data_IF_326334528639
#
_entry.id   IF_326334528639
#
_cell.length_a   1.000
_cell.length_b   1.000
_cell.length_c   1.000
_cell.angle_alpha   90.00
_cell.angle_beta   90.00
_cell.angle_gamma   90.00
#
_symmetry.space_group_name_H-M   'P 1'
#
loop_
_entity.id
_entity.type
_entity.pdbx_description
1 polymer ?
#
# COMPACT_ATOMS: atom_id res chain seq x y z
N UNK A 1 -3.78 -43.44 -2.67
CA UNK A 1 -3.66 -41.44 -3.01
C UNK A 1 -4.64 -41.18 -3.81
N UNK A 2 -5.54 -40.28 -3.27
CA UNK A 2 -6.49 -39.92 -3.98
C UNK A 2 -6.59 -38.70 -4.22
N UNK A 3 -6.44 -38.50 -5.86
CA UNK A 3 -6.41 -37.17 -6.40
C UNK A 3 -7.71 -36.65 -6.35
N UNK A 4 -8.08 -35.41 -5.54
CA UNK A 4 -9.43 -34.27 -5.79
C UNK A 4 -8.89 -33.49 -6.44
N UNK A 5 -9.39 -33.47 -8.12
CA UNK A 5 -9.45 -32.67 -8.78
C UNK A 5 -10.55 -31.88 -8.24
N UNK A 6 -10.34 -30.69 -7.72
CA UNK A 6 -11.32 -29.42 -7.98
C UNK A 6 -11.50 -29.00 -9.09
N UNK A 7 -12.17 -29.17 -10.09
CA UNK A 7 -12.69 -27.89 -10.57
C UNK A 7 -13.37 -26.55 -9.99
N UNK A 8 -12.48 -25.82 -10.21
CA UNK A 8 -13.18 -23.91 -9.55
C UNK A 8 -14.37 -23.68 -10.85
N UNK A 9 -14.88 -23.61 -10.61
CA UNK A 9 -16.09 -22.97 -11.43
C UNK A 9 -15.55 -21.30 -12.04
N UNK A 10 -15.58 -21.70 -13.03
CA UNK A 10 -14.70 -20.17 -13.99
C UNK A 10 -15.98 -18.89 -14.03
N UNK A 11 -16.81 -19.00 -13.13
CA UNK A 11 -17.88 -17.94 -13.31
C UNK A 11 -17.63 -17.02 -11.83
N UNK A 12 -16.08 -16.92 -11.00
CA UNK A 12 -15.91 -16.14 -10.07
C UNK A 12 -14.78 -15.02 -10.71
N UNK A 13 -14.56 -15.24 -12.18
CA UNK A 13 -13.18 -13.93 -12.31
C UNK A 13 -14.68 -12.91 -13.23
N UNK A 14 -15.47 -13.04 -13.06
CA UNK A 14 -16.53 -11.73 -13.92
C UNK A 14 -17.22 -10.97 -12.97
N UNK A 15 -17.25 -11.08 -11.75
CA UNK A 15 -17.99 -10.00 -10.94
C UNK A 15 -17.34 -8.62 -10.31
N UNK A 16 -16.17 -8.75 -10.33
CA UNK A 16 -15.19 -7.38 -10.83
C UNK A 16 -15.31 -6.89 -11.71
N UNK A 17 -15.88 -6.26 -12.20
CA UNK A 17 -16.12 -5.35 -13.80
C UNK A 17 -17.11 -4.94 -13.90
N UNK A 18 -18.16 -4.61 -12.67
CA UNK A 18 -19.29 -3.85 -13.16
C UNK A 18 -19.01 -2.30 -12.42
N UNK A 19 -18.66 -1.44 -13.42
CA UNK A 19 -18.33 0.03 -12.94
C UNK A 19 -19.86 0.71 -12.14
N UNK A 20 -20.30 0.36 -11.25
CA UNK A 20 -21.28 1.32 -10.11
C UNK A 20 -21.16 1.12 -8.76
N UNK A 21 -21.20 2.43 -8.44
CA UNK A 21 -20.46 2.43 -6.94
C UNK A 21 -19.22 2.24 -6.16
N UNK A 22 -18.14 2.41 -6.70
CA UNK A 22 -16.78 2.20 -5.53
C UNK A 22 -17.08 2.93 -4.38
N UNK A 23 -17.15 2.31 -3.37
CA UNK A 23 -17.37 2.63 -1.82
C UNK A 23 -15.50 3.80 -1.57
N UNK A 24 -16.88 4.58 -0.50
CA UNK A 24 -15.64 5.90 -0.20
C UNK A 24 -14.66 4.90 1.05
N UNK A 25 -13.84 3.64 0.33
CA UNK A 25 -13.12 3.18 1.42
C UNK A 25 -11.78 3.26 1.74
N UNK A 26 -11.04 3.88 1.06
CA UNK A 26 -9.93 4.43 0.61
C UNK A 26 -9.39 5.13 1.69
N UNK A 27 -10.44 6.45 2.17
CA UNK A 27 -10.44 7.34 3.19
C UNK A 27 -10.46 7.03 4.48
N UNK A 28 -11.28 5.58 4.79
CA UNK A 28 -11.67 5.33 6.06
C UNK A 28 -10.78 4.15 6.88
N UNK A 29 -9.73 3.81 6.03
CA UNK A 29 -8.42 3.12 6.48
C UNK A 29 -7.92 4.00 7.67
N UNK A 30 -8.08 5.51 7.42
CA UNK A 30 -7.92 6.26 8.82
C UNK A 30 -8.81 6.77 9.33
N UNK A 31 -9.88 7.44 8.76
CA UNK A 31 -11.01 8.04 9.41
C UNK A 31 -12.10 7.28 10.91
N UNK A 32 -11.43 5.86 11.16
CA UNK A 32 -11.87 5.45 12.35
C UNK A 32 -10.90 5.04 13.97
N UNK A 33 -9.51 5.48 13.41
CA UNK A 33 -8.90 6.48 14.16
C UNK A 33 -9.19 7.43 14.71
N UNK A 34 -9.96 7.89 15.73
CA UNK A 34 -10.74 8.99 16.03
C UNK A 34 -10.18 9.27 17.68
N UNK A 35 -8.56 9.14 17.73
CA UNK A 35 -7.66 9.48 18.69
C UNK A 35 -7.84 10.75 19.08
N UNK A 36 -8.95 11.46 19.76
CA UNK A 36 -9.10 12.58 20.78
C UNK A 36 -7.68 13.34 20.92
N UNK A 37 -7.86 14.73 20.41
CA UNK A 37 -6.18 15.53 20.53
C UNK A 37 -6.35 16.02 22.31
N UNK A 38 -5.22 14.54 22.29
CA UNK A 38 -4.37 14.62 23.82
C UNK A 38 -3.20 15.56 23.47
N UNK A 39 -2.89 16.57 24.32
CA UNK A 39 -1.76 17.48 24.25
C UNK A 39 -0.41 16.77 23.87
N UNK A 40 0.36 17.20 23.15
CA UNK A 40 1.97 16.84 22.71
C UNK A 40 2.65 16.50 23.99
N UNK A 41 2.70 15.30 24.23
CA UNK A 41 3.38 15.16 25.52
C UNK A 41 5.00 14.87 24.79
N UNK A 42 5.79 15.18 25.52
CA UNK A 42 7.22 15.12 25.21
C UNK A 42 7.41 13.92 24.24
N UNK A 43 8.01 14.15 23.20
CA UNK A 43 8.27 13.37 21.82
C UNK A 43 9.65 12.39 22.27
N UNK A 44 9.12 11.61 23.40
CA UNK A 44 10.18 10.54 23.83
C UNK A 44 10.23 9.27 22.42
N UNK A 45 10.75 9.40 21.26
CA UNK A 45 11.01 8.27 19.98
C UNK A 45 11.30 7.16 20.74
N UNK A 46 10.54 6.04 20.02
CA UNK A 46 10.27 4.69 21.00
C UNK A 46 11.65 3.84 20.99
N UNK A 47 12.26 3.28 21.57
CA UNK A 47 13.71 2.72 21.91
C UNK A 47 13.90 1.39 20.99
N UNK A 48 12.76 0.79 21.20
CA UNK A 48 12.66 -0.75 20.10
C UNK A 48 12.39 -0.24 18.82
N UNK A 49 12.08 0.60 17.96
CA UNK A 49 12.42 1.11 16.15
C UNK A 49 13.55 1.58 16.12
N UNK A 50 14.18 1.70 17.22
CA UNK A 50 15.38 2.02 16.66
C UNK A 50 16.52 1.01 15.95
N UNK A 51 16.07 -0.27 16.03
CA UNK A 51 17.07 -1.43 16.11
C UNK A 51 16.67 -1.59 14.48
N UNK A 52 15.41 -1.61 14.36
CA UNK A 52 15.02 -1.68 13.34
C UNK A 52 14.89 -0.47 12.05
N UNK A 53 14.98 0.61 12.70
CA UNK A 53 15.45 1.70 11.60
C UNK A 53 16.97 1.71 11.13
N UNK A 54 17.62 1.83 12.42
CA UNK A 54 19.01 1.45 11.99
C UNK A 54 19.25 0.70 11.11
N UNK A 55 18.93 -0.55 11.02
CA UNK A 55 19.14 -1.98 9.93
C UNK A 55 18.58 -1.12 8.29
N UNK A 56 18.04 -0.06 8.20
CA UNK A 56 17.42 0.68 7.02
C UNK A 56 18.37 1.24 6.58
N UNK A 57 19.81 1.70 6.87
CA UNK A 57 20.58 2.36 6.63
C UNK A 57 21.08 2.15 5.02
N UNK A 58 21.67 2.68 4.45
CA UNK A 58 21.72 2.45 2.60
C UNK A 58 20.63 2.01 2.76
N UNK A 59 19.53 1.67 2.66
CA UNK A 59 18.50 0.93 1.57
C UNK A 59 18.25 1.66 0.87
N UNK A 60 18.10 0.99 -0.47
CA UNK A 60 17.72 1.72 -1.79
C UNK A 60 16.33 1.25 -2.46
N UNK A 61 15.72 2.31 -2.13
CA UNK A 61 13.99 1.65 -2.97
C UNK A 61 13.93 2.18 -4.04
N UNK A 62 13.47 1.61 -5.19
CA UNK A 62 13.06 2.09 -6.26
C UNK A 62 11.46 2.22 -6.54
N UNK A 63 11.23 3.27 -6.92
CA UNK A 63 9.70 3.77 -6.79
C UNK A 63 9.08 3.99 -8.04
N UNK A 64 8.17 3.23 -8.27
CA UNK A 64 7.27 4.14 -9.19
C UNK A 64 5.80 4.45 -8.44
N UNK A 65 5.65 6.17 -8.90
CA UNK A 65 4.29 6.53 -9.04
C UNK A 65 3.56 6.47 -9.97
N UNK A 66 1.92 6.63 -9.32
CA UNK A 66 0.51 5.77 -10.05
C UNK A 66 -0.39 6.71 -9.97
N UNK A 67 -0.56 7.74 -10.29
CA UNK A 67 -1.43 9.14 -9.79
C UNK A 67 -2.76 9.27 -11.34
N UNK A 68 -3.39 9.36 -10.37
CA UNK A 68 -5.34 9.20 -11.31
C UNK A 68 -5.34 8.21 -11.47
N UNK A 69 -6.15 7.97 -12.19
CA UNK A 69 -7.34 6.63 -12.79
C UNK A 69 -7.50 6.58 -14.19
N UNK A 70 -7.37 5.27 -14.97
CA UNK A 70 -7.41 5.70 -16.26
C UNK A 70 -8.59 5.61 -17.10
N UNK A 71 -9.98 6.08 -16.39
CA UNK A 71 -10.97 7.03 -16.61
C UNK A 71 -10.68 8.20 -16.88
N UNK A 72 -9.79 9.16 -15.96
CA UNK A 72 -9.51 10.51 -15.34
C UNK A 72 -8.60 10.85 -16.21
N UNK A 73 -7.47 10.08 -16.17
CA UNK A 73 -6.33 10.23 -16.71
C UNK A 73 -4.71 9.61 -15.81
N UNK A 74 -3.68 9.33 -16.54
CA UNK A 74 -2.85 8.19 -15.82
C UNK A 74 -1.97 9.33 -15.80
N UNK A 75 -1.14 9.47 -14.95
CA UNK A 75 0.31 9.74 -14.53
C UNK A 75 1.26 8.53 -13.80
N UNK A 76 1.93 7.86 -14.95
CA UNK A 76 2.99 7.14 -14.41
C UNK A 76 4.32 7.76 -14.03
N UNK A 77 4.99 7.49 -12.72
CA UNK A 77 6.23 7.81 -13.02
C UNK A 77 6.93 7.09 -12.30
N UNK A 78 8.29 6.95 -13.05
CA UNK A 78 9.02 5.67 -12.68
C UNK A 78 10.46 6.02 -12.82
N UNK A 79 11.22 5.04 -12.30
CA UNK A 79 12.90 5.25 -11.92
C UNK A 79 13.14 6.31 -10.81
N UNK A 80 12.05 6.52 -9.80
CA UNK A 80 12.42 7.25 -8.54
C UNK A 80 13.12 6.35 -7.63
N UNK A 81 14.35 6.72 -7.23
CA UNK A 81 15.20 5.89 -6.60
C UNK A 81 15.39 6.89 -5.31
N UNK A 82 15.26 6.58 -4.09
CA UNK A 82 15.30 6.75 -2.88
C UNK A 82 16.23 6.35 -1.99
N UNK A 83 17.49 6.64 -1.29
CA UNK A 83 18.52 5.79 -0.18
C UNK A 83 17.68 6.38 0.86
N UNK A 84 17.35 5.31 1.76
CA UNK A 84 17.11 5.55 3.26
C UNK A 84 18.22 5.77 4.43
N UNK A 85 18.40 7.07 5.28
CA UNK A 85 19.61 7.26 5.89
C UNK A 85 19.08 7.03 7.56
N UNK A 86 19.58 6.73 8.43
CA UNK A 86 19.32 6.68 10.23
C UNK A 86 19.59 8.04 10.14
N UNK A 87 20.53 8.76 10.20
CA UNK A 87 20.53 10.00 10.25
C UNK A 87 19.20 10.83 10.41
N UNK A 88 19.16 12.02 11.05
CA UNK A 88 18.12 12.87 11.68
C UNK A 88 18.07 13.21 10.76
N UNK A 89 16.70 13.73 10.36
CA UNK A 89 16.16 15.06 9.17
C UNK A 89 16.79 16.54 9.45
N UNK A 90 16.93 17.20 8.41
CA UNK A 90 17.64 18.68 8.56
C UNK A 90 16.53 19.18 9.04
N UNK A 91 16.63 20.35 10.00
CA UNK A 91 15.46 21.26 10.33
C UNK A 91 14.77 21.48 9.22
N UNK A 92 14.94 21.92 8.11
CA UNK A 92 14.08 22.41 7.16
C UNK A 92 13.56 20.42 5.88
N UNK A 93 12.57 19.88 6.66
CA UNK A 93 11.86 18.58 6.50
C UNK A 93 10.51 18.69 6.30
N UNK A 94 9.88 17.95 5.69
CA UNK A 94 8.15 18.31 5.50
C UNK A 94 7.61 17.35 6.92
N UNK A 95 6.92 18.23 7.51
CA UNK A 95 6.28 17.12 8.70
C UNK A 95 5.20 15.93 8.26
N UNK A 96 6.14 14.80 9.19
CA UNK A 96 5.26 13.64 8.83
C UNK A 96 4.30 13.11 9.76
N UNK A 97 3.57 12.25 9.03
CA UNK A 97 2.27 12.11 10.29
C UNK A 97 2.84 11.13 11.59
N UNK A 98 3.33 10.29 11.84
CA UNK A 98 3.92 10.28 13.06
C UNK A 98 4.31 11.07 13.92
N UNK A 99 5.25 11.96 13.87
CA UNK A 99 6.51 12.55 14.52
C UNK A 99 5.71 13.79 15.01
N UNK A 100 4.77 14.85 13.66
CA UNK A 100 4.17 15.67 14.00
C UNK A 100 2.74 15.49 13.53
N UNK A 101 1.99 14.78 13.23
CA UNK A 101 0.52 14.53 12.84
C UNK A 101 0.15 13.56 14.28
N UNK A 102 -1.47 13.67 13.92
CA UNK A 102 -2.37 12.56 14.63
C UNK A 102 -2.23 11.57 15.32
N UNK A 103 -0.60 10.40 14.82
CA UNK A 103 -0.25 9.31 15.10
C UNK A 103 0.28 9.98 16.47
N UNK A 104 0.08 8.89 17.85
CA UNK A 104 1.01 9.81 19.02
C UNK A 104 2.81 9.31 18.63
N UNK A 105 2.81 9.70 19.03
CA UNK A 105 4.57 9.79 19.03
C UNK A 105 5.12 8.62 19.36
N UNK A 106 4.46 7.84 20.89
CA UNK A 106 4.74 6.53 20.20
C UNK A 106 4.32 5.48 19.74
N UNK A 107 4.34 5.90 18.25
CA UNK A 107 4.43 5.18 17.01
C UNK A 107 5.27 5.19 16.35
N UNK A 108 5.92 6.41 16.41
CA UNK A 108 7.07 7.04 15.38
C UNK A 108 8.19 6.83 15.70
N UNK A 109 9.10 6.61 14.55
CA UNK A 109 10.90 6.37 14.99
C UNK A 109 11.30 7.76 14.85
N UNK A 110 10.75 8.70 14.47
CA UNK A 110 11.42 10.29 14.89
C UNK A 110 11.59 10.24 13.11
N UNK A 111 11.91 11.31 12.66
CA UNK A 111 12.10 12.18 11.23
C UNK A 111 13.24 11.48 11.17
N UNK A 112 13.69 11.06 10.01
CA UNK A 112 14.65 10.89 9.19
C UNK A 112 15.62 10.91 7.75
N UNK A 113 16.28 11.27 7.49
CA UNK A 113 16.76 11.80 6.16
C UNK A 113 17.03 10.61 5.21
N UNK A 114 16.34 11.18 4.09
CA UNK A 114 15.57 10.64 3.07
C UNK A 114 16.85 11.19 1.54
N UNK A 115 17.56 10.49 1.20
CA UNK A 115 18.28 11.56 -0.21
C UNK A 115 17.67 10.61 -1.36
N UNK A 116 17.48 11.41 -2.53
CA UNK A 116 16.75 11.35 -3.54
C UNK A 116 17.79 10.73 -4.40
N UNK A 117 18.12 9.99 -4.81
CA UNK A 117 19.47 9.05 -5.49
C UNK A 117 19.10 9.58 -7.45
N UNK A 118 18.12 9.32 -7.66
CA UNK A 118 17.34 9.40 -9.30
C UNK A 118 15.94 10.08 -9.08
N UNK A 119 15.52 11.22 -10.08
CA UNK A 119 14.52 11.77 -9.89
C UNK A 119 13.62 11.11 -10.48
N UNK A 120 12.57 10.74 -9.94
CA UNK A 120 11.27 10.14 -11.14
C UNK A 120 11.09 10.84 -12.23
N UNK A 121 11.02 10.01 -13.35
CA UNK A 121 10.70 10.86 -14.84
C UNK A 121 9.01 10.09 -15.53
N UNK A 122 8.42 11.09 -16.25
CA UNK A 122 7.59 10.57 -16.89
C UNK A 122 7.40 11.30 -18.16
N UNK A 123 6.76 10.38 -19.32
CA UNK A 123 6.36 11.27 -20.73
C UNK A 123 5.48 12.03 -20.90
N UNK A 124 5.54 12.98 -21.24
CA UNK A 124 4.77 14.31 -21.92
C UNK A 124 4.55 14.33 -23.11
N UNK A 125 4.15 15.39 -23.85
CA UNK A 125 3.96 15.41 -25.60
C UNK A 125 5.38 16.33 -25.58
N UNK A 126 6.21 17.01 -24.78
CA UNK A 126 6.80 17.34 -24.55
C UNK A 126 8.13 16.75 -24.83
N UNK A 127 8.03 15.14 -24.16
CA UNK A 127 8.79 14.49 -24.36
C UNK A 127 9.44 13.87 -22.64
N UNK A 128 10.54 13.16 -22.30
CA UNK A 128 11.07 12.88 -21.18
C UNK A 128 10.94 14.49 -19.79
N UNK A 129 10.48 14.61 -18.84
CA UNK A 129 9.67 15.29 -17.58
C UNK A 129 10.67 14.66 -16.69
N UNK A 130 11.59 15.30 -15.78
CA UNK A 130 11.96 15.13 -14.46
C UNK A 130 11.17 15.37 -13.45
N UNK A 131 10.71 14.67 -12.31
CA UNK A 131 10.17 15.43 -11.08
C UNK A 131 11.45 15.53 -10.17
N UNK A 132 11.48 17.20 -9.65
CA UNK A 132 11.92 18.05 -8.37
C UNK A 132 11.52 17.28 -7.53
N UNK A 133 11.82 16.61 -6.71
CA UNK A 133 12.00 16.37 -5.25
C UNK A 133 12.99 17.38 -3.82
N UNK A 134 12.24 17.59 -3.45
CA UNK A 134 12.98 18.47 -1.86
C UNK A 134 12.51 18.36 -0.90
N UNK A 135 13.57 18.46 0.53
CA UNK A 135 13.17 17.97 1.60
C UNK A 135 13.01 16.81 2.02
N UNK A 136 13.89 15.93 1.59
CA UNK A 136 13.20 14.33 1.56
C UNK A 136 13.35 13.81 3.10
N UNK A 137 12.36 13.00 3.82
CA UNK A 137 12.31 12.98 4.90
C UNK A 137 11.96 11.02 5.15
N UNK A 138 11.83 10.68 6.10
CA UNK A 138 11.21 9.24 6.06
C UNK A 138 11.02 8.85 7.54
N UNK A 139 10.09 8.18 8.31
CA UNK A 139 9.79 7.29 8.92
C UNK A 139 9.53 6.29 9.53
N UNK A 140 9.36 5.58 10.39
CA UNK A 140 8.64 3.98 10.33
C UNK A 140 7.97 4.38 11.78
N UNK A 141 6.35 4.14 11.07
CA UNK A 141 5.35 4.58 12.08
C UNK A 141 4.59 2.57 12.54
N UNK A 142 5.40 2.32 13.97
CA UNK A 142 4.47 0.95 14.38
C UNK A 142 3.98 0.90 15.77
N UNK A 143 2.72 0.35 15.78
CA UNK A 143 1.93 0.50 17.00
C UNK A 143 2.76 -0.96 17.88
N UNK A 144 2.87 -0.68 18.81
CA UNK A 144 3.25 -1.44 19.87
C UNK A 144 2.13 -3.06 19.73
N UNK A 145 2.83 -4.40 19.97
CA UNK A 145 2.31 -5.17 19.32
C UNK A 145 1.48 -5.28 18.59
N UNK A 146 1.54 -4.78 16.88
CA UNK A 146 0.83 -5.19 16.45
C UNK A 146 1.88 -5.76 15.21
N UNK A 147 1.03 -6.48 14.18
CA UNK A 147 1.52 -7.39 13.70
C UNK A 147 2.34 -6.37 12.27
N UNK A 148 2.01 -5.28 11.90
CA UNK A 148 2.38 -4.63 10.78
C UNK A 148 2.40 -3.27 11.35
N UNK A 149 3.06 -2.44 10.47
CA UNK A 149 3.77 -0.97 10.93
C UNK A 149 3.56 -0.31 9.26
N UNK A 150 3.94 0.64 9.25
CA UNK A 150 4.12 1.60 7.93
C UNK A 150 5.92 2.18 7.90
N UNK A 151 6.54 2.04 6.46
CA UNK A 151 7.23 2.93 5.80
C UNK A 151 6.86 4.48 5.62
N UNK A 152 6.67 5.44 6.17
CA UNK A 152 6.45 7.11 5.36
C UNK A 152 6.83 7.63 4.83
N UNK A 153 7.61 7.65 4.16
CA UNK A 153 8.74 8.31 2.51
C UNK A 153 7.60 10.10 2.25
N UNK A 154 8.51 10.91 2.34
CA UNK A 154 8.36 12.47 2.73
C UNK A 154 9.03 13.11 1.99
N UNK A 155 8.20 13.90 0.53
CA UNK A 155 8.94 15.02 -0.01
C UNK A 155 8.10 16.54 -0.17
N UNK A 156 8.62 17.56 -0.65
CA UNK A 156 8.12 18.50 -1.17
C UNK A 156 8.44 19.03 -2.54
N UNK A 157 7.22 19.03 -3.53
CA UNK A 157 7.45 18.97 -4.64
C UNK A 157 7.15 20.38 -4.96
N UNK A 158 8.27 21.40 -5.57
CA UNK A 158 8.46 22.56 -5.56
C UNK A 158 7.57 23.00 -7.07
N UNK A 159 6.86 22.16 -7.81
CA UNK A 159 6.05 22.83 -8.62
C UNK A 159 4.65 21.90 -8.99
N UNK A 160 4.18 21.95 -9.08
CA UNK A 160 2.78 20.98 -9.71
C UNK A 160 3.33 20.43 -11.22
N UNK A 161 2.94 18.98 -11.12
CA UNK A 161 3.28 18.37 -12.41
C UNK A 161 1.81 17.46 -13.46
N UNK A 162 2.08 17.51 -14.43
CA UNK A 162 0.35 16.95 -15.33
C UNK A 162 0.42 16.57 -16.24
N UNK A 163 -0.10 15.48 -16.39
CA UNK A 163 -0.30 15.07 -18.24
C UNK A 163 -1.92 14.07 -18.27
N UNK A 164 -2.27 14.62 -19.34
CA UNK A 164 -3.62 15.18 -19.62
C UNK A 164 -4.34 15.59 -18.74
N UNK A 165 -4.95 14.43 -17.63
CA UNK A 165 -6.12 15.25 -16.57
C UNK A 165 -5.69 14.69 -15.39
N UNK A 166 -4.24 14.04 -15.12
CA UNK A 166 -4.13 13.61 -14.26
C UNK A 166 -3.16 14.85 -13.77
N UNK A 167 -2.94 15.05 -11.99
CA UNK A 167 -2.03 16.27 -11.28
C UNK A 167 -1.66 15.28 -10.37
N UNK A 168 -0.68 15.92 -10.57
CA UNK A 168 0.64 15.49 -9.01
C UNK A 168 0.64 16.72 -8.57
N UNK A 169 -0.37 17.51 -7.59
CA UNK A 169 -0.40 18.74 -7.03
C UNK A 169 1.23 19.20 -6.40
N UNK A 170 1.95 20.66 -6.67
CA UNK A 170 2.53 20.84 -5.67
C UNK A 170 2.44 20.82 -4.19
N UNK A 171 3.49 21.44 -3.43
CA UNK A 171 3.51 20.94 -1.55
C UNK A 171 3.90 19.34 -1.36
N UNK A 172 3.79 19.37 -0.26
CA UNK A 172 3.97 17.86 0.90
C UNK A 172 3.31 16.69 0.03
N UNK A 173 4.34 15.55 0.02
CA UNK A 173 3.92 14.53 -0.79
C UNK A 173 4.53 13.53 -0.20
N UNK A 174 3.22 12.54 0.58
CA UNK A 174 3.50 11.37 1.28
C UNK A 174 3.47 10.16 0.38
N UNK A 175 4.21 9.09 0.61
CA UNK A 175 4.22 7.73 0.37
C UNK A 175 4.32 6.63 1.32
N UNK A 176 3.03 5.76 1.67
CA UNK A 176 3.06 5.08 2.81
C UNK A 176 3.30 3.39 2.15
N UNK A 177 4.01 2.82 2.64
CA UNK A 177 4.69 1.35 2.25
C UNK A 177 3.67 0.18 3.81
N UNK A 178 3.13 -0.73 3.80
CA UNK A 178 2.98 -1.27 4.83
C UNK A 178 4.46 -2.12 5.11
N UNK A 179 4.50 -2.36 6.25
CA UNK A 179 5.74 -2.98 6.89
C UNK A 179 5.26 -3.96 7.81
N UNK A 180 5.94 -5.52 7.42
CA UNK A 180 5.37 -6.89 8.32
C UNK A 180 6.34 -7.50 8.88
N UNK A 181 6.17 -8.02 9.95
CA UNK A 181 7.15 -8.83 10.52
C UNK A 181 6.79 -10.07 9.78
N UNK A 182 7.55 -11.07 10.02
CA UNK A 182 7.52 -12.57 9.24
C UNK A 182 6.22 -13.23 9.58
N UNK A 183 6.51 -13.29 11.25
CA UNK A 183 5.18 -13.98 12.11
C UNK A 183 4.12 -12.99 11.67
N UNK A 184 3.91 -11.97 11.56
CA UNK A 184 2.90 -10.82 11.61
C UNK A 184 2.27 -11.58 10.08
N UNK A 185 2.89 -11.59 9.13
CA UNK A 185 2.16 -11.77 7.83
C UNK A 185 1.57 -12.37 7.65
N UNK A 186 1.74 -14.10 8.28
CA UNK A 186 1.37 -15.06 7.96
C UNK A 186 0.44 -15.18 9.13
N UNK A 187 -0.07 -14.65 10.63
CA UNK A 187 -0.91 -14.57 11.14
C UNK A 187 -2.18 -13.87 9.90
N UNK A 188 -1.67 -12.39 9.56
CA UNK A 188 -2.68 -11.52 8.69
C UNK A 188 -3.12 -12.26 7.63
N UNK A 189 -2.28 -13.39 7.02
CA UNK A 189 -2.67 -13.67 5.62
C UNK A 189 -3.49 -15.40 5.84
N UNK A 190 -3.04 -15.71 7.52
CA UNK A 190 -4.43 -17.00 8.01
C UNK A 190 -6.03 -15.80 8.41
N UNK A 191 -5.39 -14.94 8.71
CA UNK A 191 -7.25 -14.19 9.57
C UNK A 191 -7.64 -13.87 7.96
N UNK A 192 -7.22 -13.18 6.96
CA UNK A 192 -7.37 -12.93 5.51
C UNK A 192 -8.10 -14.19 5.37
N UNK A 193 -7.76 -15.31 5.15
CA UNK A 193 -7.97 -16.34 4.77
C UNK A 193 -9.49 -16.78 5.54
N UNK A 194 -9.46 -16.68 6.79
CA UNK A 194 -10.37 -16.69 7.62
C UNK A 194 -12.08 -16.07 6.91
N UNK A 195 -11.67 -14.99 7.07
CA UNK A 195 -12.57 -14.01 6.75
C UNK A 195 -12.99 -14.06 5.52
N UNK A 196 -12.36 -14.29 4.48
CA UNK A 196 -12.98 -14.50 3.05
C UNK A 196 -13.56 -15.71 3.15
N UNK A 197 -13.28 -16.70 3.97
CA UNK A 197 -13.81 -18.18 3.84
C UNK A 197 -15.53 -17.87 4.37
N UNK A 198 -15.88 -16.68 5.44
CA UNK A 198 -16.74 -16.34 6.45
C UNK A 198 -17.54 -15.55 5.34
N UNK A 199 -17.03 -14.56 4.59
CA UNK A 199 -17.85 -13.84 3.47
C UNK A 199 -18.26 -15.02 2.44
N UNK A 200 -17.31 -15.96 1.75
CA UNK A 200 -18.09 -16.95 0.91
C UNK A 200 -19.08 -17.69 1.05
N UNK A 201 -19.30 -18.09 3.10
CA UNK A 201 -20.35 -18.88 3.28
C UNK A 201 -21.45 -17.90 3.73
N UNK A 202 -21.53 -16.48 4.01
CA UNK A 202 -22.81 -15.59 3.72
C UNK A 202 -23.08 -15.52 2.90
N UNK A 203 -22.47 -15.30 1.72
CA UNK A 203 -22.89 -15.21 -0.02
C UNK A 203 -23.43 -16.31 -0.27
N UNK A 204 -23.06 -17.74 -0.36
CA UNK A 204 -24.08 -18.85 -0.35
C UNK A 204 -24.95 -18.95 0.57
N UNK A 205 -25.35 -18.41 1.70
CA UNK A 205 -26.52 -18.84 2.69
C UNK A 205 -27.22 -17.14 2.22
N UNK A 206 -27.24 -16.52 1.17
CA UNK A 206 -27.43 -15.32 1.17
C UNK A 206 -28.22 -15.48 -0.15
N UNK A 207 -27.71 -16.60 -1.41
CA UNK A 207 -28.36 -17.15 -2.25
C UNK A 207 -29.39 -18.51 -2.35
N UNK A 208 -29.20 -19.36 -0.85
CA UNK A 208 -30.09 -20.34 -0.53
C UNK A 208 -31.02 -19.27 0.15
N UNK A 209 -31.27 -18.37 0.66
CA UNK A 209 -32.34 -17.99 1.71
C UNK A 209 -33.37 -17.03 0.35
N UNK A 210 -32.70 -16.45 -1.16
CA UNK A 210 -33.28 -16.04 -1.85
C UNK A 210 -34.02 -17.26 -2.82
N UNK A 211 -33.30 -18.11 -3.11
CA UNK A 211 -34.20 -19.44 -3.58
C UNK A 211 -35.04 -19.88 -2.98
N UNK A 212 -34.65 -20.00 -1.77
CA UNK A 212 -36.14 -20.35 -0.91
C UNK A 212 -37.38 -19.38 -0.77
N UNK A 213 -37.30 -17.74 -0.50
CA UNK A 213 -37.83 -16.94 -0.92
C UNK A 213 -38.35 -17.41 -2.32
N UNK A 214 -38.04 -17.12 -3.38
CA UNK A 214 -38.59 -17.46 -5.03
C UNK A 214 -39.54 -18.59 -5.14
N UNK A 215 -39.18 -19.98 -4.14
CA UNK A 215 -39.72 -21.55 -4.06
C UNK A 215 -41.17 -21.48 -3.57
N UNK A 216 -41.05 -20.65 -2.28
CA UNK A 216 -41.78 -20.24 -1.56
C UNK A 216 -43.11 -19.88 -1.75
N UNK A 217 -44.52 -20.36 -1.81
CA UNK A 217 -45.83 -19.37 -1.95
C UNK A 217 -46.51 -18.51 -0.86
N UNK A 218 -46.03 -19.29 0.25
CA UNK A 218 -46.38 -18.14 1.40
C UNK A 218 -45.50 -17.04 2.20
N UNK A 219 -46.74 -16.08 1.57
CA UNK A 219 -46.53 -14.74 1.94
C UNK A 219 -45.06 -14.20 3.10
N UNK A 220 -45.59 -14.88 4.20
CA UNK A 220 -45.25 -14.67 5.63
C UNK A 220 -43.47 -15.55 5.63
N UNK A 221 -43.65 -16.54 5.00
CA UNK A 221 -42.31 -17.72 4.84
C UNK A 221 -41.30 -16.36 3.71
N UNK A 222 -41.94 -16.35 2.89
CA UNK A 222 -41.17 -15.20 1.56
C UNK A 222 -40.61 -14.27 2.51
N UNK A 223 -41.67 -13.58 3.30
CA UNK A 223 -40.84 -12.33 4.59
C UNK A 223 -39.47 -12.82 4.94
N UNK A 224 -39.82 -13.69 5.53
CA UNK A 224 -38.83 -14.34 6.79
C UNK A 224 -37.67 -14.67 5.92
N UNK A 225 -37.44 -15.67 4.56
CA UNK A 225 -36.48 -15.74 3.70
C UNK A 225 -35.63 -14.78 3.34
N UNK A 226 -36.52 -13.76 3.27
CA UNK A 226 -36.01 -12.23 2.87
C UNK A 226 -35.35 -11.27 3.49
N UNK A 227 -35.85 -11.56 4.67
CA UNK A 227 -35.14 -10.64 6.00
C UNK A 227 -33.89 -11.80 6.16
N UNK A 228 -33.92 -13.21 6.00
CA UNK A 228 -32.86 -13.62 6.57
C UNK A 228 -31.45 -13.48 5.47
N UNK A 229 -31.83 -13.32 4.40
CA UNK A 229 -31.04 -12.89 2.80
C UNK A 229 -30.46 -11.59 3.65
N UNK A 230 -31.34 -10.91 3.78
CA UNK A 230 -30.46 -9.49 4.09
C UNK A 230 -29.63 -9.11 5.22
N UNK A 231 -30.03 -10.26 6.65
CA UNK A 231 -29.19 -10.03 7.41
C UNK A 231 -27.74 -10.89 7.33
N UNK A 232 -27.98 -11.92 6.08
CA UNK A 232 -26.13 -12.25 5.48
C UNK A 232 -25.48 -11.12 4.79
N UNK A 233 -26.33 -10.49 4.08
CA UNK A 233 -25.75 -9.34 3.36
C UNK A 233 -25.15 -8.52 4.04
N UNK A 234 -25.90 -7.63 5.14
CA UNK A 234 -25.44 -6.85 6.10
C UNK A 234 -24.03 -8.15 7.15
N UNK A 235 -24.20 -9.02 7.04
CA UNK A 235 -22.83 -9.23 8.18
C UNK A 235 -21.38 -9.60 6.83
N UNK A 236 -21.63 -9.75 6.15
CA UNK A 236 -20.88 -10.25 4.60
C UNK A 236 -20.07 -8.31 4.57
N UNK A 237 -21.50 -6.76 4.47
CA UNK A 237 -20.89 -5.85 4.03
C UNK A 237 -20.05 -5.47 5.21
N UNK A 238 -20.85 -5.78 6.91
CA UNK A 238 -20.05 -5.58 7.89
C UNK A 238 -18.65 -6.07 7.83
N UNK A 239 -18.02 -7.01 7.51
CA UNK A 239 -16.70 -7.56 7.60
C UNK A 239 -15.91 -7.10 6.64
N UNK A 240 -16.63 -6.77 5.27
CA UNK A 240 -15.48 -5.84 4.15
C UNK A 240 -15.38 -4.47 4.84
N UNK A 241 -15.92 -4.04 5.47
CA UNK A 241 -15.80 -2.73 6.22
C UNK A 241 -14.97 -2.87 7.32
N UNK A 242 -14.84 -3.83 8.39
CA UNK A 242 -14.06 -4.07 9.41
C UNK A 242 -12.30 -4.41 9.35
N UNK A 243 -12.20 -5.44 8.13
CA UNK A 243 -11.11 -5.84 7.94
C UNK A 243 -10.84 -4.87 6.48
N UNK A 244 -9.30 -4.19 6.81
CA UNK A 244 -8.74 -3.89 5.62
C UNK A 244 -8.19 -4.93 4.82
N UNK A 245 -8.83 -6.08 4.46
CA UNK A 245 -7.90 -7.19 3.65
C UNK A 245 -7.10 -6.71 2.17
N UNK A 246 -7.44 -5.56 1.80
CA UNK A 246 -6.71 -5.52 0.56
C UNK A 246 -5.37 -4.86 1.27
N UNK A 247 -5.27 -4.47 2.41
CA UNK A 247 -3.56 -4.28 2.97
C UNK A 247 -3.13 -5.41 3.12
N UNK A 248 -3.48 -6.61 3.36
CA UNK A 248 -2.90 -7.92 3.39
C UNK A 248 -2.30 -8.19 2.13
N UNK A 249 -1.09 -8.46 2.13
CA UNK A 249 -0.20 -8.80 0.71
C UNK A 249 -0.25 -10.07 0.58
N UNK A 250 -0.21 -10.71 -0.53
CA UNK A 250 -0.11 -12.19 -0.93
C UNK A 250 1.56 -12.18 -1.06
N UNK A 251 1.60 -13.84 -0.86
CA UNK A 251 3.45 -14.07 -0.86
C UNK A 251 4.15 -13.60 -1.63
N UNK A 252 3.88 -13.17 -2.98
CA UNK A 252 4.47 -12.60 -4.28
C UNK A 252 4.72 -10.71 -4.34
N UNK A 253 3.67 -10.00 -3.12
CA UNK A 253 3.97 -8.77 -3.29
C UNK A 253 4.29 -7.82 -2.25
N UNK A 254 5.60 -8.73 -1.47
CA UNK A 254 6.52 -8.39 -0.42
C UNK A 254 8.41 -8.27 -1.06
N UNK A 255 8.61 -7.43 -0.66
CA UNK A 255 10.17 -7.42 -1.13
C UNK A 255 10.67 -7.75 0.49
N UNK A 256 11.91 -8.25 0.47
CA UNK A 256 12.53 -8.30 1.98
C UNK A 256 13.31 -7.09 2.12
N UNK A 257 13.04 -6.64 3.28
CA UNK A 257 13.16 -5.24 3.73
C UNK A 257 15.06 -5.77 4.69
N UNK A 258 14.54 -6.72 5.22
CA UNK A 258 15.63 -7.02 6.55
C UNK A 258 15.23 -8.55 6.40
N UNK A 259 16.02 -9.41 7.78
CA UNK A 259 15.96 -11.17 7.58
C UNK A 259 14.66 -11.27 8.35
N UNK A 260 13.62 -10.51 9.10
CA UNK A 260 12.50 -10.78 9.65
C UNK A 260 11.77 -9.45 9.19
N UNK A 261 11.73 -8.58 8.43
CA UNK A 261 10.84 -7.66 8.08
C UNK A 261 10.58 -7.60 6.77
N UNK A 262 9.40 -7.47 6.75
CA UNK A 262 8.88 -7.41 5.08
C UNK A 262 8.18 -6.34 4.19
N UNK A 263 8.33 -5.69 3.34
CA UNK A 263 8.31 -4.72 2.96
C UNK A 263 7.09 -4.84 1.80
N UNK A 264 6.03 -4.27 1.97
CA UNK A 264 4.86 -4.17 0.88
C UNK A 264 5.50 -3.59 -0.48
N UNK A 265 5.17 -4.03 -1.46
CA UNK A 265 5.29 -3.56 -3.04
C UNK A 265 4.38 -2.66 -3.37
N UNK A 266 2.80 -2.58 -2.77
CA UNK A 266 1.92 -1.66 -2.80
C UNK A 266 2.38 -0.57 -1.77
N UNK A 267 2.00 0.92 -2.31
CA UNK A 267 1.59 1.45 -1.05
C UNK A 267 1.06 2.60 -1.68
N UNK A 268 0.58 3.52 -1.20
CA UNK A 268 -0.36 4.80 -1.01
C UNK A 268 0.42 5.86 -1.11
N UNK A 269 -0.11 7.08 -2.17
CA UNK A 269 0.49 8.47 -2.34
C UNK A 269 -0.61 9.07 -1.68
N UNK A 270 -0.66 10.47 -1.17
CA UNK A 270 -1.52 11.33 -0.58
C UNK A 270 -0.51 12.56 -0.33
N UNK A 271 -1.69 13.69 -0.53
CA UNK A 271 -1.06 15.05 -0.20
C UNK A 271 -1.80 15.35 1.08
N UNK A 272 -1.71 16.54 1.48
CA UNK A 272 -2.33 17.28 2.58
C UNK A 272 -2.97 18.32 2.10
N UNK A 273 -4.46 18.30 1.44
CA UNK A 273 -4.76 19.63 1.39
C UNK A 273 -5.78 20.64 2.41
N UNK A 274 -4.77 21.63 3.33
CA UNK A 274 -5.57 22.40 4.38
C UNK A 274 -5.56 21.12 5.57
N UNK A 275 -6.72 20.72 6.14
CA UNK A 275 -6.91 19.66 6.76
C UNK A 275 -7.61 17.82 6.08
N UNK A 276 -7.67 18.20 5.02
CA UNK A 276 -8.00 16.99 4.49
C UNK A 276 -7.06 16.06 4.06
N UNK A 277 -6.88 15.00 4.32
CA UNK A 277 -5.78 14.31 3.55
C UNK A 277 -6.43 13.57 2.19
N UNK A 278 -6.02 14.01 0.66
CA UNK A 278 -6.46 13.59 -0.26
C UNK A 278 -5.32 12.26 -0.76
N UNK A 279 -5.60 11.04 -1.16
CA UNK A 279 -5.12 9.85 -1.60
C UNK A 279 -5.03 10.20 -3.24
N UNK A 280 -4.18 10.46 -4.30
CA UNK A 280 -3.53 10.71 -5.25
C UNK A 280 -3.71 9.46 -5.84
N UNK A 281 -3.23 8.52 -5.71
CA UNK A 281 -3.01 7.23 -6.17
C UNK A 281 -1.98 6.32 -5.77
N UNK A 282 -1.31 5.12 -6.30
CA UNK A 282 -0.48 4.55 -5.65
C UNK A 282 0.76 4.15 -6.20
N UNK A 283 1.70 4.02 -4.83
CA UNK A 283 3.30 3.87 -5.03
C UNK A 283 3.40 2.35 -5.29
N UNK A 284 4.75 1.58 -6.28
CA UNK A 284 4.94 0.41 -6.72
C UNK A 284 6.35 0.41 -6.33
N UNK A 285 7.24 -0.64 -5.42
CA UNK A 285 8.49 -0.38 -5.29
C UNK A 285 8.63 -1.87 -6.24
N UNK A 286 9.47 -1.41 -7.55
CA UNK A 286 10.38 -2.14 -7.94
C UNK A 286 11.41 -2.65 -7.18
N UNK A 287 12.06 -4.06 -7.04
CA UNK A 287 13.31 -4.62 -6.66
C UNK A 287 14.01 -4.67 -7.69
N UNK A 288 14.92 -3.62 -7.39
CA UNK A 288 16.06 -3.35 -8.29
C UNK A 288 17.01 -4.93 -7.49
N UNK A 289 16.66 -6.09 -8.42
CA UNK A 289 17.59 -7.17 -7.72
C UNK A 289 19.06 -6.60 -8.41
N UNK A 290 19.91 -5.89 -7.84
CA UNK A 290 20.82 -5.97 -7.87
C UNK A 290 21.71 -7.47 -8.38
N UNK A 291 20.98 -8.12 -9.63
CA UNK A 291 21.45 -9.21 -10.57
C UNK A 291 23.47 -8.62 -10.87
N UNK A 292 24.03 -9.26 -9.67
CA UNK A 292 25.31 -9.42 -10.19
C UNK A 292 25.70 -10.29 -11.27
N UNK A 293 25.26 -9.66 -12.30
CA UNK A 293 25.81 -9.86 -13.62
C UNK A 293 26.69 -9.55 -13.59
N UNK A 294 27.76 -10.55 -13.31
CA UNK A 294 29.39 -10.55 -13.85
C UNK A 294 29.33 -11.17 -15.09
N UNK A 295 29.46 -10.09 -15.81
CA UNK A 295 29.93 -9.66 -17.05
C UNK A 295 31.34 -10.54 -17.17
N UNK A 296 31.03 -11.74 -17.55
CA UNK A 296 32.38 -12.29 -18.26
C UNK A 296 32.75 -11.81 -19.72
N UNK A 297 34.05 -11.06 -19.42
CA UNK A 297 34.61 -10.01 -20.71
C UNK A 297 35.35 -11.40 -21.15
N UNK A 298 34.48 -12.18 -22.36
CA UNK A 298 35.27 -12.50 -23.85
C UNK A 298 35.97 -11.69 -24.54
N UNK A 299 37.14 -11.90 -23.91
CA UNK A 299 38.01 -11.28 -24.74
C UNK A 299 38.34 -12.00 -25.92
N UNK A 300 37.86 -11.34 -27.07
CA UNK A 300 38.07 -11.65 -28.61
C UNK A 300 39.70 -11.70 -28.86
N UNK A 301 40.20 -12.57 -28.85
CA UNK A 301 41.95 -12.50 -28.85
C UNK A 301 41.94 -13.01 -30.71
N UNK A 302 41.72 -11.61 -31.41
CA UNK A 302 42.27 -11.55 -32.51
C UNK A 302 43.28 -11.48 -33.13
N UNK A 303 43.06 -12.89 -33.78
CA UNK A 303 44.78 -13.68 -34.31
C UNK A 303 45.31 -13.24 -36.01
N UNK A 304 46.47 -12.57 -35.08
CA UNK A 304 47.61 -11.50 -36.74
C UNK A 304 47.19 -12.95 -37.77
N UNK A 305 46.98 -12.89 -39.14
CA UNK A 305 47.75 -13.28 -40.09
C UNK A 305 48.66 -12.18 -40.83
N UNK A 306 50.22 -12.86 -41.07
CA UNK A 306 51.05 -12.63 -41.99
C UNK A 306 51.79 -13.88 -42.18
N UNK A 307 52.44 -14.12 -43.19
CA UNK A 307 52.34 -13.38 -44.29
C UNK A 307 52.07 -13.88 -45.55
#
# INVERSE_FOLDING_TARGET
>A
MMNFNIKVPSFLLLALSSPVCRPRVDALLMKNFNFGRLPPTTKEIRPDLYDLVDQQEDTKLNIQLHVGDEETGFLSIHDMIVEINCNQAADDHISLPGSDGLYHSECASGHRRMDVLSKGQFVDMNGSQYIDCTAGCWEMCWIRNRPAGNVVLGFHLPKTYSRNKAVLPEGDMWISFPVWTHEGLIYGQMEKKRVLGEIEFNDIRCDEELDKHDMTHNPIMKAIHLNNAYSFEAKRDEMLNDYSLDTIPDIDQFSKLQENTLLSKNGLIWNKDGNDDVLLGRAVITTTTSSSSSSSSYTSSGGRLMP
#
